data_IF_258269811090
#
_entry.id   IF_258269811090
#
_cell.length_a   1.000
_cell.length_b   1.000
_cell.length_c   1.000
_cell.angle_alpha   90.00
_cell.angle_beta   90.00
_cell.angle_gamma   90.00
#
_symmetry.space_group_name_H-M   'P 1'
#
loop_
_entity.id
_entity.type
_entity.pdbx_description
1 polymer ?
#
# COMPACT_ATOMS: atom_id res chain seq x y z
N UNK A 1 68.69 26.60 75.84
CA UNK A 1 68.20 25.39 75.60
C UNK A 1 66.74 25.37 75.27
N UNK A 2 67.01 24.54 73.63
CA UNK A 2 66.02 24.09 73.17
C UNK A 2 66.30 24.01 71.76
N UNK A 3 66.49 22.85 70.94
CA UNK A 3 66.98 22.40 69.75
C UNK A 3 66.34 22.67 68.46
N UNK A 4 66.98 22.86 67.81
CA UNK A 4 66.20 23.00 66.30
C UNK A 4 66.48 21.40 65.71
N UNK A 5 64.98 21.03 65.34
CA UNK A 5 65.05 19.77 64.47
C UNK A 5 64.86 19.52 63.11
N UNK A 6 65.04 19.29 62.31
CA UNK A 6 65.17 19.03 61.14
C UNK A 6 63.93 18.35 60.66
N UNK A 7 63.13 18.82 58.94
CA UNK A 7 62.32 18.27 58.65
C UNK A 7 62.63 17.74 57.45
N UNK A 8 62.03 16.51 57.51
CA UNK A 8 62.43 15.31 56.18
C UNK A 8 61.40 15.50 55.53
N UNK A 9 61.54 16.11 53.98
CA UNK A 9 60.68 16.07 52.96
C UNK A 9 60.54 14.57 52.62
N UNK A 10 59.17 13.95 52.93
CA UNK A 10 58.34 12.55 52.11
C UNK A 10 58.19 13.27 50.86
N UNK A 11 58.84 12.35 49.47
CA UNK A 11 57.85 12.88 48.61
C UNK A 11 56.83 11.57 48.05
N UNK A 12 55.57 11.64 47.86
CA UNK A 12 54.83 11.14 47.63
C UNK A 12 54.45 10.31 46.46
N UNK A 13 54.28 9.31 45.55
CA UNK A 13 54.63 8.81 44.21
C UNK A 13 52.56 9.49 43.83
N UNK A 14 52.57 9.78 42.61
CA UNK A 14 51.56 10.14 42.27
C UNK A 14 50.96 8.36 41.51
N UNK A 15 49.94 8.14 41.62
CA UNK A 15 48.90 7.05 41.38
C UNK A 15 48.22 7.97 40.10
N UNK A 16 48.55 7.30 38.70
CA UNK A 16 48.27 7.81 37.36
C UNK A 16 46.46 6.51 37.23
N UNK A 17 45.27 7.39 37.95
CA UNK A 17 44.63 6.25 37.34
C UNK A 17 43.83 6.82 36.09
N UNK A 18 44.55 5.91 35.36
CA UNK A 18 43.67 5.17 33.86
C UNK A 18 42.31 5.12 33.56
N UNK A 19 41.24 6.17 33.80
CA UNK A 19 40.07 6.13 33.50
C UNK A 19 39.92 5.99 31.91
N UNK A 20 39.35 4.36 31.63
CA UNK A 20 38.83 4.13 30.37
C UNK A 20 37.40 4.48 30.23
N UNK A 21 37.08 5.50 30.07
CA UNK A 21 35.66 6.01 29.38
C UNK A 21 34.99 4.97 28.19
N UNK A 22 34.09 4.04 28.89
CA UNK A 22 33.25 3.47 27.93
C UNK A 22 32.49 4.19 27.38
N UNK A 23 32.70 4.64 25.85
CA UNK A 23 31.42 5.59 25.68
C UNK A 23 30.58 4.58 25.51
N UNK A 24 29.35 5.51 25.40
CA UNK A 24 28.05 4.48 25.82
C UNK A 24 27.43 3.72 24.07
N UNK A 25 27.43 2.99 24.14
CA UNK A 25 27.15 1.98 22.80
C UNK A 25 25.36 2.75 22.55
N UNK A 26 25.58 2.87 21.50
CA UNK A 26 24.01 3.36 20.86
C UNK A 26 23.17 2.16 20.80
N UNK A 27 22.34 2.60 21.76
CA UNK A 27 21.00 1.72 22.30
C UNK A 27 20.20 1.82 21.14
N UNK A 28 19.96 0.13 20.40
CA UNK A 28 19.43 -0.25 19.22
C UNK A 28 17.84 0.06 19.74
N UNK A 29 17.20 0.67 19.43
CA UNK A 29 15.95 0.85 19.09
C UNK A 29 15.41 -0.56 18.98
N UNK A 30 14.68 -1.52 20.26
CA UNK A 30 14.30 -2.61 20.16
C UNK A 30 13.16 -2.42 19.10
N UNK A 31 12.84 -2.86 18.05
CA UNK A 31 11.61 -2.68 17.21
C UNK A 31 10.68 -3.37 17.86
N UNK A 32 9.69 -2.10 18.56
CA UNK A 32 8.61 -2.69 18.93
C UNK A 32 7.69 -3.39 17.82
N UNK A 33 7.20 -4.71 18.29
CA UNK A 33 6.70 -5.43 17.61
C UNK A 33 4.80 -5.59 17.94
N UNK A 34 3.86 -6.24 17.68
CA UNK A 34 2.99 -6.96 17.59
C UNK A 34 2.22 -7.88 16.94
N UNK A 35 2.09 -9.18 17.49
CA UNK A 35 1.44 -10.05 16.61
C UNK A 35 -0.04 -10.15 16.68
N UNK A 36 -0.85 -10.93 15.54
CA UNK A 36 -2.09 -10.92 15.86
C UNK A 36 -2.44 -12.60 15.56
N UNK A 37 -2.67 -13.00 16.79
CA UNK A 37 -3.18 -14.73 16.97
C UNK A 37 -3.75 -15.00 15.57
N UNK A 38 -5.27 -14.19 15.37
CA UNK A 38 -6.20 -14.68 14.01
C UNK A 38 -5.51 -14.22 12.56
N UNK A 39 -4.39 -13.79 12.69
CA UNK A 39 -3.81 -13.80 11.22
C UNK A 39 -2.42 -14.37 10.90
N UNK A 40 -1.77 -14.35 12.39
CA UNK A 40 -0.19 -15.45 12.44
C UNK A 40 0.42 -13.93 12.08
N UNK A 41 0.08 -13.09 11.66
CA UNK A 41 1.16 -11.99 11.23
C UNK A 41 1.67 -10.99 12.58
N UNK A 42 2.83 -10.52 12.57
CA UNK A 42 3.42 -9.53 13.10
C UNK A 42 3.45 -8.31 12.41
N UNK A 43 3.24 -7.13 12.91
CA UNK A 43 3.65 -5.62 13.10
C UNK A 43 4.77 -5.16 13.58
N UNK A 44 5.56 -4.58 12.83
CA UNK A 44 6.95 -3.86 13.51
C UNK A 44 7.51 -2.50 12.99
N UNK A 45 8.31 -1.75 14.32
CA UNK A 45 8.75 -0.70 13.54
C UNK A 45 8.07 -0.04 13.13
N UNK A 46 8.16 1.32 12.43
CA UNK A 46 7.31 2.28 11.42
C UNK A 46 6.21 1.67 11.19
N UNK A 47 5.71 1.00 10.36
CA UNK A 47 4.04 0.26 10.24
C UNK A 47 3.69 0.04 12.02
N UNK A 48 3.97 -0.02 12.93
CA UNK A 48 3.17 -0.36 14.10
C UNK A 48 2.90 1.02 14.71
N UNK A 49 3.93 1.75 14.18
CA UNK A 49 3.55 3.26 15.03
C UNK A 49 2.77 4.17 14.34
N UNK A 50 3.02 3.70 12.81
CA UNK A 50 1.76 4.72 12.03
C UNK A 50 0.49 3.53 12.25
N UNK A 51 0.40 2.60 12.30
CA UNK A 51 -1.24 1.47 12.60
C UNK A 51 -1.54 2.01 13.54
N UNK A 52 -1.15 2.22 14.79
CA UNK A 52 -1.37 2.59 15.87
C UNK A 52 -1.90 4.29 16.37
N UNK A 53 -1.22 5.31 15.59
CA UNK A 53 -1.47 5.98 16.16
C UNK A 53 -2.64 6.64 14.97
N UNK A 54 -3.06 5.90 13.75
CA UNK A 54 -4.05 5.99 12.45
C UNK A 54 -5.18 5.34 12.81
N UNK A 55 -5.76 4.58 14.21
CA UNK A 55 -6.81 4.25 14.29
C UNK A 55 -6.86 2.80 14.40
N UNK A 56 -5.20 1.94 14.10
CA UNK A 56 -5.39 0.52 14.23
C UNK A 56 -6.50 -0.29 13.23
N UNK A 57 -6.73 -1.10 14.48
CA UNK A 57 -8.00 -2.37 13.99
C UNK A 57 -9.17 -1.78 12.93
N UNK A 58 -9.53 -0.51 13.48
CA UNK A 58 -10.74 0.00 13.40
C UNK A 58 -10.67 0.86 11.30
N UNK A 59 -9.23 0.91 11.40
CA UNK A 59 -9.22 1.46 10.19
C UNK A 59 -8.47 0.75 8.98
N UNK A 60 -7.30 -0.16 9.24
CA UNK A 60 -6.69 -1.25 8.46
C UNK A 60 -6.81 -2.14 8.74
N UNK A 61 -7.71 -2.70 9.82
CA UNK A 61 -8.34 -4.41 9.84
C UNK A 61 -6.69 -4.76 10.77
N UNK A 62 -6.80 -6.28 10.11
CA UNK A 62 -5.30 -7.26 10.58
C UNK A 62 -4.52 -6.96 9.61
N UNK A 63 -3.08 -7.29 10.17
CA UNK A 63 -2.19 -7.63 9.09
C UNK A 63 -2.66 -8.55 8.41
N UNK A 64 -2.93 -9.06 6.71
CA UNK A 64 -2.80 -10.02 5.67
C UNK A 64 -2.10 -10.85 5.13
N UNK A 65 -0.64 -10.18 5.52
CA UNK A 65 0.55 -10.76 5.18
C UNK A 65 2.20 -10.49 6.06
N UNK A 66 3.02 -10.94 5.64
CA UNK A 66 4.14 -10.31 6.34
C UNK A 66 4.79 -8.71 5.74
N UNK A 67 5.38 -8.80 6.41
CA UNK A 67 6.47 -7.01 5.68
C UNK A 67 7.24 -7.53 4.61
N UNK A 68 7.13 -7.04 3.18
CA UNK A 68 7.37 -7.37 2.53
C UNK A 68 8.68 -6.02 2.28
N UNK A 69 9.91 -6.38 2.05
CA UNK A 69 11.12 -4.97 2.42
C UNK A 69 11.02 -4.95 0.77
N UNK A 70 10.41 -5.13 -0.22
CA UNK A 70 11.19 -4.80 -1.36
C UNK A 70 9.71 -5.11 -2.75
N UNK A 71 8.68 -4.61 -2.05
CA UNK A 71 7.34 -4.91 -2.94
C UNK A 71 7.16 -3.72 -4.27
N UNK A 72 7.25 -3.69 -5.36
CA UNK A 72 7.06 -3.44 -6.52
C UNK A 72 5.31 -2.89 -6.68
N UNK A 73 5.51 -1.22 -6.39
CA UNK A 73 3.88 -1.02 -6.20
C UNK A 73 3.52 -0.11 -7.47
N UNK A 74 2.71 -0.47 -8.11
CA UNK A 74 2.36 -0.21 -9.28
C UNK A 74 3.44 0.59 -10.63
N UNK A 75 4.03 -0.62 -10.42
CA UNK A 75 5.38 -0.28 -11.15
C UNK A 75 6.11 0.94 -11.37
N UNK A 76 5.68 2.14 -10.07
CA UNK A 76 6.65 3.48 -10.07
C UNK A 76 7.74 3.69 -8.85
N UNK A 77 7.18 2.70 -7.74
CA UNK A 77 7.67 2.89 -6.73
C UNK A 77 8.06 1.02 -6.24
N UNK A 78 9.54 1.37 -5.36
CA UNK A 78 9.99 -0.37 -5.01
C UNK A 78 10.45 0.19 -3.47
N UNK A 79 9.37 -0.43 -2.51
CA UNK A 79 10.18 -0.32 -1.10
C UNK A 79 9.30 -1.17 -0.21
N UNK A 80 9.44 -0.72 1.13
CA UNK A 80 8.78 -1.95 2.36
C UNK A 80 7.41 -1.34 2.53
N UNK A 81 6.51 -2.68 2.43
CA UNK A 81 5.09 -2.84 2.84
C UNK A 81 5.00 -3.86 3.15
N UNK A 82 4.07 -3.14 3.66
CA UNK A 82 2.83 -4.29 4.58
C UNK A 82 1.52 -4.33 4.30
N UNK A 83 0.80 -5.74 3.97
CA UNK A 83 -0.65 -5.55 3.64
C UNK A 83 -1.71 -6.10 4.76
N UNK A 84 -2.94 -5.62 5.03
CA UNK A 84 -3.71 -5.48 6.07
C UNK A 84 -4.99 -5.33 5.22
N UNK A 85 -6.14 -6.30 6.19
CA UNK A 85 -7.63 -6.24 5.45
C UNK A 85 -7.94 -5.30 4.59
N UNK A 86 -7.99 -3.71 5.04
CA UNK A 86 -8.45 -2.61 4.27
C UNK A 86 -7.44 -1.87 3.65
N UNK A 87 -5.95 -1.83 3.61
CA UNK A 87 -4.82 -1.36 3.28
C UNK A 87 -3.72 -1.85 3.32
N UNK A 88 -2.88 -1.09 1.92
CA UNK A 88 -1.15 -1.68 2.14
C UNK A 88 -0.60 -0.38 2.57
N UNK A 89 0.40 -0.36 3.31
CA UNK A 89 1.07 0.51 4.16
C UNK A 89 2.46 0.29 3.54
N UNK A 90 2.80 1.31 3.25
CA UNK A 90 4.37 1.58 1.85
C UNK A 90 5.18 2.49 2.77
N UNK A 91 6.63 2.11 3.20
CA UNK A 91 7.48 2.79 4.12
C UNK A 91 8.05 3.47 3.47
N UNK A 92 8.06 4.98 3.00
CA UNK A 92 8.78 5.84 2.22
C UNK A 92 10.03 6.89 2.52
N UNK A 93 10.66 5.96 3.53
CA UNK A 93 11.92 6.17 4.61
C UNK A 93 11.62 7.29 5.34
N UNK A 94 12.29 8.62 4.86
CA UNK A 94 12.52 10.10 5.22
C UNK A 94 11.17 10.59 5.13
N UNK A 95 10.15 10.11 4.42
CA UNK A 95 8.93 11.23 4.00
C UNK A 95 8.22 10.10 4.95
N UNK A 96 8.07 8.91 5.72
CA UNK A 96 7.55 7.98 6.79
C UNK A 96 6.59 6.94 6.24
N UNK A 97 5.87 6.35 7.35
CA UNK A 97 4.63 5.52 6.11
C UNK A 97 3.69 5.97 5.80
N UNK A 98 2.91 5.48 4.96
CA UNK A 98 1.87 6.44 3.89
C UNK A 98 0.53 4.86 3.99
N UNK A 99 -0.93 5.52 3.34
CA UNK A 99 -1.43 4.40 3.14
C UNK A 99 -1.82 4.74 1.86
N UNK A 100 -1.48 3.71 0.95
CA UNK A 100 -1.44 3.07 -0.38
C UNK A 100 -2.53 3.46 -1.27
N UNK A 101 -2.71 3.66 -2.32
CA UNK A 101 -3.78 4.23 -3.17
C UNK A 101 -4.71 3.22 -3.43
N UNK A 102 -5.32 2.56 -2.81
CA UNK A 102 -6.20 1.09 -3.27
C UNK A 102 -7.65 1.36 -3.56
N UNK A 103 -7.92 2.67 -3.29
CA UNK A 103 -9.52 3.17 -3.74
C UNK A 103 -9.21 3.46 -5.05
N UNK A 104 -8.18 4.10 -5.81
CA UNK A 104 -7.82 4.40 -7.04
C UNK A 104 -7.45 2.99 -7.92
N UNK A 105 -6.61 2.15 -6.96
CA UNK A 105 -5.98 0.69 -7.62
C UNK A 105 -7.42 -0.38 -8.07
N UNK A 106 -7.97 0.01 -6.92
CA UNK A 106 -9.25 -0.92 -7.20
C UNK A 106 -9.76 -1.29 -8.16
N UNK A 107 -10.07 0.24 -8.40
CA UNK A 107 -11.23 0.98 -9.83
C UNK A 107 -10.20 0.90 -11.22
N UNK A 108 -8.39 0.96 -11.47
CA UNK A 108 -7.86 0.59 -12.50
C UNK A 108 -7.89 -0.82 -12.60
N UNK A 109 -8.05 -1.60 -11.43
CA UNK A 109 -7.90 -3.40 -11.63
C UNK A 109 -9.23 -3.79 -12.20
N UNK A 110 -10.18 -3.04 -12.15
CA UNK A 110 -11.38 -3.33 -12.61
C UNK A 110 -11.80 -2.31 -13.79
N UNK A 111 -10.63 -1.99 -14.42
CA UNK A 111 -10.52 -1.42 -15.66
C UNK A 111 -11.67 -0.37 -16.07
N UNK A 112 -11.82 0.48 -14.46
CA UNK A 112 -12.47 1.98 -14.42
C UNK A 112 -11.24 2.98 -14.62
N UNK A 113 -11.61 3.86 -15.75
CA UNK A 113 -11.01 4.63 -15.63
C UNK A 113 -11.54 6.31 -14.48
N UNK A 114 -11.11 5.80 -13.69
CA UNK A 114 -11.98 6.66 -12.60
C UNK A 114 -11.62 8.52 -13.24
N UNK A 115 -10.83 8.75 -13.45
CA UNK A 115 -10.94 10.43 -14.21
C UNK A 115 -11.99 10.51 -14.78
N UNK A 116 -12.76 10.03 -15.67
CA UNK A 116 -13.92 9.94 -16.13
C UNK A 116 -15.26 9.31 -15.45
N UNK A 117 -15.58 9.65 -14.27
CA UNK A 117 -16.44 9.41 -13.61
C UNK A 117 -16.98 10.62 -12.96
N UNK A 118 -18.44 10.57 -12.71
CA UNK A 118 -19.32 11.41 -12.64
C UNK A 118 -18.39 13.01 -11.76
N UNK A 119 -17.87 13.74 -12.93
CA UNK A 119 -17.76 15.25 -11.49
C UNK A 119 -18.67 15.90 -11.41
N UNK A 120 -18.53 17.13 -10.21
CA UNK A 120 -19.09 18.14 -10.49
C UNK A 120 -18.36 19.57 -10.55
N UNK A 121 -19.11 20.40 -10.69
CA UNK A 121 -18.76 21.68 -10.58
C UNK A 121 -18.66 22.96 -9.42
N UNK A 122 -19.32 22.14 -8.48
CA UNK A 122 -19.63 22.76 -7.36
C UNK A 122 -20.18 21.88 -6.60
N UNK A 123 -20.08 22.02 -5.08
CA UNK A 123 -20.55 21.41 -3.98
C UNK A 123 -21.86 21.45 -4.03
N UNK A 124 -22.76 20.06 -4.03
CA UNK A 124 -23.92 20.31 -3.26
C UNK A 124 -24.21 20.75 -1.54
N UNK A 125 -25.34 21.59 -1.06
CA UNK A 125 -25.50 22.29 -0.17
C UNK A 125 -25.16 21.32 1.26
N UNK A 126 -24.25 21.70 1.80
CA UNK A 126 -23.53 21.12 3.19
C UNK A 126 -22.31 20.39 3.22
N UNK A 127 -21.69 20.01 1.62
CA UNK A 127 -21.08 19.63 1.37
C UNK A 127 -19.73 20.32 0.97
N UNK A 128 -18.62 19.26 1.19
CA UNK A 128 -17.13 19.91 0.78
C UNK A 128 -16.95 19.97 -0.17
N UNK A 129 -16.07 21.01 -1.45
CA UNK A 129 -15.57 20.37 -2.96
C UNK A 129 -13.97 20.02 -2.65
N UNK A 130 -13.58 19.51 -3.68
CA UNK A 130 -12.30 19.15 -3.86
C UNK A 130 -11.99 19.68 -5.37
N UNK A 131 -11.89 20.79 -6.03
CA UNK A 131 -11.21 21.02 -6.89
C UNK A 131 -9.91 20.09 -7.41
N UNK A 132 -9.28 19.63 -7.11
CA UNK A 132 -8.03 18.98 -7.80
C UNK A 132 -8.87 17.51 -8.59
N UNK A 133 -9.97 17.16 -7.83
CA UNK A 133 -10.45 15.32 -8.62
C UNK A 133 -12.08 15.90 -8.31
N UNK A 134 -12.32 17.52 -8.62
CA UNK A 134 -13.61 17.90 -9.21
C UNK A 134 -14.75 16.84 -8.29
N UNK A 135 -14.44 16.73 -7.12
CA UNK A 135 -16.10 15.61 -6.90
C UNK A 135 -16.22 16.56 -5.42
N UNK A 136 -17.17 16.34 -4.73
CA UNK A 136 -17.98 16.31 -3.79
C UNK A 136 -17.74 15.43 -2.81
N UNK A 137 -17.91 16.12 -1.12
CA UNK A 137 -18.04 14.66 -0.15
C UNK A 137 -19.38 15.80 0.76
N UNK A 138 -20.38 14.83 0.75
CA UNK A 138 -21.07 15.49 1.97
C UNK A 138 -21.19 14.31 2.89
N UNK A 139 -22.35 14.35 3.76
CA UNK A 139 -22.76 13.51 4.94
C UNK A 139 -22.99 11.75 4.45
N UNK A 140 -23.30 11.09 4.99
CA UNK A 140 -22.29 11.07 6.30
C UNK A 140 -20.55 10.90 6.12
N UNK A 141 -19.77 10.94 5.12
CA UNK A 141 -18.83 10.25 4.51
C UNK A 141 -17.85 11.94 5.03
N UNK A 142 -18.58 12.93 4.78
CA UNK A 142 -17.37 13.67 5.12
C UNK A 142 -17.34 14.47 7.00
N UNK A 143 -18.01 13.93 7.80
CA UNK A 143 -18.09 13.96 9.09
C UNK A 143 -17.08 12.65 9.36
N UNK A 144 -17.32 11.87 8.60
CA UNK A 144 -16.05 10.44 8.88
C UNK A 144 -14.43 11.01 8.58
N UNK A 145 -14.68 11.39 7.39
CA UNK A 145 -13.29 11.71 6.56
C UNK A 145 -12.64 12.77 7.49
N UNK A 146 -13.49 14.14 8.54
CA UNK A 146 -12.53 14.66 8.91
C UNK A 146 -12.26 14.34 10.59
N UNK A 147 -12.90 13.45 11.11
CA UNK A 147 -12.70 13.26 12.21
C UNK A 147 -12.23 11.89 12.28
N UNK A 148 -11.07 11.32 10.90
CA UNK A 148 -10.48 10.21 10.85
C UNK A 148 -8.79 10.55 9.54
N UNK A 149 -8.58 11.73 9.67
CA UNK A 149 -7.40 12.17 9.73
C UNK A 149 -7.59 12.39 8.10
N UNK A 150 -8.36 12.93 7.07
CA UNK A 150 -8.65 13.58 6.25
C UNK A 150 -7.96 13.24 5.18
N UNK A 151 -7.33 14.16 4.75
CA UNK A 151 -6.67 13.62 3.07
C UNK A 151 -5.21 12.94 3.44
N UNK A 152 -4.56 13.49 4.41
CA UNK A 152 -3.96 12.04 4.63
C UNK A 152 -3.96 10.89 4.65
N UNK A 153 -4.85 10.67 5.60
CA UNK A 153 -5.62 9.13 5.77
C UNK A 153 -6.51 8.51 4.03
N UNK A 154 -7.26 9.52 3.51
CA UNK A 154 -8.25 9.09 2.62
C UNK A 154 -7.69 9.43 0.99
N UNK A 155 -6.95 10.20 1.10
CA UNK A 155 -6.98 11.30 0.25
C UNK A 155 -8.18 12.32 -1.04
N UNK A 156 -7.85 12.66 -1.80
CA UNK A 156 -9.12 13.11 -2.83
C UNK A 156 -10.45 11.95 -2.59
N UNK A 157 -11.83 12.48 -2.61
CA UNK A 157 -12.32 11.78 -3.07
C UNK A 157 -12.66 11.79 -5.08
N UNK A 158 -12.60 10.86 -5.49
CA UNK A 158 -12.35 9.81 -6.52
C UNK A 158 -13.54 9.82 -7.31
N UNK A 159 -14.47 9.82 -6.94
CA UNK A 159 -16.26 9.51 -6.68
C UNK A 159 -16.98 9.96 -6.80
N UNK A 160 -18.11 10.32 -6.96
CA UNK A 160 -19.31 10.65 -6.18
C UNK A 160 -20.15 9.54 -5.58
N UNK A 161 -21.27 9.66 -4.54
CA UNK A 161 -21.70 8.11 -3.70
C UNK A 161 -22.60 7.77 -4.98
N UNK A 162 -22.45 6.57 -4.64
CA UNK A 162 -22.81 5.26 -5.47
C UNK A 162 -23.47 4.10 -5.01
N UNK A 163 -24.56 3.50 -5.69
CA UNK A 163 -24.74 2.25 -4.95
C UNK A 163 -23.89 0.74 -5.57
N UNK A 164 -23.59 0.29 -4.63
CA UNK A 164 -22.57 -0.59 -5.18
C UNK A 164 -23.10 -1.88 -3.88
N UNK A 165 -22.93 -3.02 -4.95
CA UNK A 165 -22.68 -4.34 -4.17
C UNK A 165 -21.37 -5.07 -3.90
N UNK A 166 -21.08 -5.36 -2.90
CA UNK A 166 -19.97 -5.75 -2.75
C UNK A 166 -20.40 -7.42 -1.75
N UNK A 167 -19.99 -8.15 -2.37
CA UNK A 167 -20.24 -9.69 -1.90
C UNK A 167 -21.62 -9.45 -1.94
N UNK A 168 -22.09 -9.31 -0.61
CA UNK A 168 -23.59 -9.97 -0.07
C UNK A 168 -24.16 -8.67 0.45
N UNK A 169 -23.53 -7.82 0.61
CA UNK A 169 -24.54 -6.62 0.64
C UNK A 169 -24.52 -5.61 -0.03
N UNK A 170 -25.36 -4.70 0.11
CA UNK A 170 -25.26 -3.67 -1.16
C UNK A 170 -26.02 -2.51 -0.25
N UNK A 171 -25.31 -1.44 -0.84
CA UNK A 171 -25.08 -0.09 -0.09
C UNK A 171 -24.70 0.92 -0.71
N UNK A 172 -24.79 2.57 -0.19
CA UNK A 172 -23.72 3.66 -0.50
C UNK A 172 -22.90 3.53 -0.45
N UNK A 173 -21.80 3.82 -1.24
CA UNK A 173 -20.28 3.69 -1.07
C UNK A 173 -19.74 5.11 -1.78
N UNK A 174 -18.62 5.43 -1.79
CA UNK A 174 -18.05 6.52 -2.29
C UNK A 174 -16.43 5.94 -2.17
N UNK A 175 -15.96 6.15 -3.50
CA UNK A 175 -14.25 5.80 -3.49
C UNK A 175 -13.52 7.74 -3.05
N UNK A 176 -12.55 7.09 -2.52
CA UNK A 176 -11.44 7.83 -2.64
C UNK A 176 -10.15 7.60 -3.04
N UNK A 177 -8.85 8.22 -2.96
CA UNK A 177 -7.71 8.10 -3.82
C UNK A 177 -7.42 6.81 -2.90
N UNK A 178 -7.22 6.65 -1.35
CA UNK A 178 -6.80 5.81 -0.22
C UNK A 178 -7.88 4.52 -0.20
N UNK A 179 -9.07 4.79 -0.20
CA UNK A 179 -10.37 3.72 0.60
C UNK A 179 -11.66 4.19 -0.75
N UNK A 180 -12.46 3.19 0.27
CA UNK A 180 -14.14 3.19 0.35
C UNK A 180 -14.40 3.26 1.21
N UNK A 181 -15.45 4.14 1.42
CA UNK A 181 -15.74 4.44 2.48
C UNK A 181 -17.64 3.66 2.11
N UNK A 182 -18.01 2.85 3.41
CA UNK A 182 -19.01 2.38 3.15
C UNK A 182 -20.37 3.21 3.94
N UNK A 183 -21.92 3.12 3.96
CA UNK A 183 -22.40 3.39 4.88
C UNK A 183 -23.18 2.50 5.01
N UNK A 184 -23.12 2.15 6.67
CA UNK A 184 -23.93 0.96 7.17
C UNK A 184 -24.71 1.91 8.10
N UNK A 185 -26.31 2.77 7.60
CA UNK A 185 -27.05 3.08 8.47
C UNK A 185 -27.71 2.21 9.64
N UNK A 186 -27.65 0.63 9.36
CA UNK A 186 -28.19 -0.17 9.99
C UNK A 186 -27.11 -0.67 11.59
N UNK A 187 -26.27 -0.15 11.11
CA UNK A 187 -25.28 -0.08 12.33
C UNK A 187 -25.20 0.78 13.66
N UNK A 188 -25.14 0.17 14.80
CA UNK A 188 -24.99 1.45 15.83
C UNK A 188 -24.26 2.59 15.70
N UNK A 189 -24.19 3.87 16.13
CA UNK A 189 -23.26 4.82 16.46
C UNK A 189 -22.14 4.11 16.67
N UNK A 190 -20.84 4.48 16.85
CA UNK A 190 -20.49 5.40 15.62
C UNK A 190 -20.23 4.72 14.07
N UNK A 191 -20.53 3.36 14.22
CA UNK A 191 -19.99 2.33 13.06
C UNK A 191 -21.08 2.43 11.93
N UNK A 192 -21.72 3.78 11.73
CA UNK A 192 -22.39 3.92 10.52
C UNK A 192 -21.39 4.16 9.18
N UNK A 193 -20.42 4.53 9.17
CA UNK A 193 -19.30 4.33 8.05
C UNK A 193 -18.09 3.50 8.68
N UNK A 194 -17.82 2.19 7.74
CA UNK A 194 -16.84 1.65 7.58
C UNK A 194 -15.73 1.77 6.49
N UNK A 195 -14.96 1.10 6.24
CA UNK A 195 -13.73 1.19 5.40
C UNK A 195 -13.79 -0.44 4.64
N UNK A 196 -14.15 0.04 3.20
CA UNK A 196 -14.55 -1.93 2.65
C UNK A 196 -12.52 -2.06 2.76
N UNK A 197 -12.42 -3.49 2.56
CA UNK A 197 -11.69 -4.60 2.73
C UNK A 197 -10.53 -4.49 1.45
N UNK A 198 -10.53 -3.01 0.91
CA UNK A 198 -9.48 -2.83 -0.04
C UNK A 198 -8.45 -3.50 -0.18
N UNK A 199 -7.54 -3.68 0.98
CA UNK A 199 -6.32 -4.21 0.82
C UNK A 199 -6.43 -5.96 0.64
N UNK A 200 -7.36 -6.31 1.21
CA UNK A 200 -7.51 -7.43 0.88
C UNK A 200 -8.28 -8.08 -0.65
N UNK A 201 -8.95 -7.03 -1.13
CA UNK A 201 -9.94 -7.01 -2.42
C UNK A 201 -8.41 -6.63 -3.48
N UNK A 202 -8.02 -5.70 -3.35
CA UNK A 202 -6.82 -5.62 -4.17
C UNK A 202 -5.62 -6.33 -4.38
N UNK A 203 -5.51 -7.04 -3.49
CA UNK A 203 -4.45 -8.13 -2.96
C UNK A 203 -4.90 -9.63 -3.94
N UNK A 204 -6.77 -9.83 -3.69
CA UNK A 204 -6.85 -11.09 -4.62
C UNK A 204 -6.67 -10.66 -5.76
N UNK A 205 -6.83 -9.71 -6.52
CA UNK A 205 -7.07 -9.19 -8.00
C UNK A 205 -5.31 -9.46 -8.13
N UNK A 206 -4.43 -9.06 -7.64
CA UNK A 206 -3.33 -9.04 -8.08
C UNK A 206 -2.53 -10.24 -8.21
N UNK A 207 -2.94 -11.23 -7.13
CA UNK A 207 -2.70 -12.62 -7.08
C UNK A 207 -2.84 -13.79 -8.56
N UNK A 208 -1.91 -14.32 -8.90
CA UNK A 208 -1.90 -14.86 -10.02
C UNK A 208 -2.46 -17.03 -9.64
N UNK A 209 -2.59 -16.84 -8.18
CA UNK A 209 -3.15 -17.95 -7.36
C UNK A 209 -4.26 -18.38 -7.18
N UNK A 210 -4.86 -17.27 -7.29
CA UNK A 210 -6.25 -17.15 -7.30
C UNK A 210 -6.84 -17.48 -8.86
N UNK A 211 -6.23 -17.41 -9.60
CA UNK A 211 -6.62 -17.75 -11.38
C UNK A 211 -6.79 -19.23 -11.28
N UNK A 212 -8.07 -19.98 -11.76
CA UNK A 212 -8.65 -20.83 -11.89
C UNK A 212 -7.45 -21.89 -13.04
N UNK A 213 -6.77 -20.99 -13.76
CA UNK A 213 -5.48 -21.15 -14.41
C UNK A 213 -3.97 -20.62 -14.24
N UNK A 214 -3.25 -21.49 -14.31
CA UNK A 214 -1.97 -20.91 -13.55
C UNK A 214 -1.18 -20.86 -15.22
N UNK A 215 -0.48 -19.68 -15.08
CA UNK A 215 0.89 -19.67 -16.18
C UNK A 215 1.63 -20.80 -16.52
N UNK A 216 1.99 -21.13 -17.96
CA UNK A 216 1.88 -22.63 -18.19
C UNK A 216 3.88 -22.41 -18.60
N UNK A 217 4.18 -22.98 -17.96
CA UNK A 217 5.97 -23.36 -18.36
C UNK A 217 5.90 -23.19 -20.32
N UNK A 218 6.69 -23.20 -20.81
CA UNK A 218 7.69 -21.49 -20.46
C UNK A 218 7.73 -20.16 -20.08
N UNK A 219 5.96 -19.78 -20.71
CA UNK A 219 5.64 -18.63 -20.57
C UNK A 219 6.13 -18.02 -18.73
N UNK A 220 5.90 -18.74 -17.74
CA UNK A 220 6.05 -18.45 -16.34
C UNK A 220 7.36 -17.12 -16.27
N UNK A 221 8.75 -17.06 -16.33
CA UNK A 221 9.66 -16.16 -16.29
C UNK A 221 9.30 -15.29 -17.26
N UNK A 222 8.76 -15.06 -18.34
CA UNK A 222 8.33 -14.40 -19.15
C UNK A 222 7.42 -13.12 -18.66
N UNK A 223 6.16 -13.68 -18.19
CA UNK A 223 5.09 -12.83 -17.45
C UNK A 223 5.61 -12.28 -16.48
N UNK A 224 5.93 -12.85 -15.34
CA UNK A 224 7.00 -12.59 -14.22
C UNK A 224 7.44 -11.32 -14.10
N UNK A 225 8.68 -10.64 -15.75
CA UNK A 225 9.02 -9.41 -15.76
C UNK A 225 8.13 -8.43 -16.21
N UNK A 226 6.70 -8.58 -16.47
CA UNK A 226 6.36 -8.02 -17.48
C UNK A 226 5.69 -6.82 -16.46
N UNK A 227 5.61 -5.35 -16.33
CA UNK A 227 5.35 -4.50 -15.47
C UNK A 227 3.88 -4.35 -15.78
N UNK A 228 3.24 -5.30 -16.15
CA UNK A 228 1.72 -4.77 -16.45
C UNK A 228 0.92 -6.07 -16.14
N UNK A 229 1.64 -7.10 -15.89
CA UNK A 229 1.28 -8.84 -15.84
C UNK A 229 -0.27 -8.66 -14.74
N UNK A 230 -0.55 -7.57 -13.74
CA UNK A 230 -1.67 -7.22 -12.76
C UNK A 230 -3.16 -6.30 -13.75
N UNK A 231 -2.58 -5.58 -14.79
CA UNK A 231 -3.53 -5.26 -15.77
C UNK A 231 -4.38 -6.47 -16.64
N UNK A 232 -3.50 -7.43 -17.03
CA UNK A 232 -3.89 -8.43 -17.90
C UNK A 232 -4.81 -9.56 -16.75
N UNK A 233 -4.79 -9.50 -15.48
CA UNK A 233 -5.76 -10.27 -15.28
C UNK A 233 -5.57 -11.35 -15.17
N UNK A 234 -6.53 -13.05 -14.80
CA UNK A 234 -5.95 -14.00 -14.81
C UNK A 234 -5.65 -14.46 -16.17
N UNK A 235 -4.59 -15.30 -16.36
CA UNK A 235 -4.62 -16.50 -17.43
C UNK A 235 -5.26 -17.68 -17.68
N UNK A 236 -6.02 -17.67 -18.92
CA UNK A 236 -6.45 -18.97 -19.45
C UNK A 236 -5.85 -19.37 -20.44
N UNK A 237 -5.99 -19.60 -21.45
CA UNK A 237 -5.70 -20.52 -22.60
C UNK A 237 -4.26 -20.11 -22.42
N UNK A 238 -3.42 -21.32 -23.47
CA UNK A 238 -1.99 -20.92 -23.94
C UNK A 238 -1.61 -21.45 -24.85
N UNK A 239 -0.65 -21.34 -25.29
CA UNK A 239 -0.05 -21.85 -26.76
C UNK A 239 1.41 -21.88 -26.68
N UNK A 240 2.16 -22.86 -25.70
CA UNK A 240 3.77 -22.69 -25.53
C UNK A 240 4.50 -22.84 -26.59
N UNK A 241 3.73 -23.91 -27.85
CA UNK A 241 4.83 -25.03 -28.55
C UNK A 241 4.47 -24.34 -29.84
N UNK A 242 4.08 -23.15 -30.20
CA UNK A 242 4.19 -22.28 -31.44
C UNK A 242 5.10 -21.23 -31.71
N UNK A 243 5.23 -20.80 -33.14
CA UNK A 243 6.80 -19.97 -33.45
C UNK A 243 6.15 -18.27 -32.80
N UNK A 244 5.65 -18.05 -32.37
CA UNK A 244 4.59 -16.96 -30.99
C UNK A 244 4.17 -17.42 -29.96
N UNK A 245 4.79 -17.75 -28.98
CA UNK A 245 3.89 -18.54 -27.74
C UNK A 245 2.72 -17.53 -27.02
N UNK A 246 1.61 -17.91 -26.43
CA UNK A 246 0.74 -17.17 -26.25
C UNK A 246 0.25 -17.44 -24.96
N UNK A 247 -0.33 -16.27 -24.48
CA UNK A 247 -0.80 -16.33 -22.85
C UNK A 247 -2.16 -15.40 -23.38
N UNK A 248 -3.41 -16.28 -23.07
CA UNK A 248 -4.28 -15.38 -23.09
C UNK A 248 -4.75 -14.96 -21.91
N UNK A 249 -5.40 -13.68 -20.97
CA UNK A 249 -5.74 -13.61 -19.78
C UNK A 249 -7.37 -13.04 -20.01
N UNK A 250 -7.93 -12.47 -18.83
CA UNK A 250 -8.87 -11.68 -18.86
C UNK A 250 -9.00 -10.55 -19.83
N UNK A 251 -8.38 -9.80 -19.37
CA UNK A 251 -8.04 -8.07 -20.17
C UNK A 251 -7.23 -7.98 -21.45
N UNK A 252 -6.63 -9.36 -21.58
CA UNK A 252 -5.68 -9.18 -22.92
C UNK A 252 -4.86 -10.25 -23.23
N UNK A 253 -4.22 -10.21 -24.05
CA UNK A 253 -3.42 -11.32 -24.68
C UNK A 253 -1.58 -10.92 -24.37
N UNK A 254 -0.73 -12.16 -24.00
CA UNK A 254 1.02 -11.73 -24.11
C UNK A 254 1.25 -13.06 -25.73
N UNK A 255 2.08 -12.30 -26.82
CA UNK A 255 2.79 -13.08 -27.26
C UNK A 255 3.88 -12.98 -27.19
N UNK A 256 4.76 -13.87 -26.89
CA UNK A 256 6.14 -13.79 -26.82
C UNK A 256 6.75 -14.30 -28.38
N UNK A 257 7.36 -13.58 -29.10
CA UNK A 257 8.13 -14.15 -30.34
C UNK A 257 9.76 -14.28 -30.76
N UNK A 258 9.57 -14.99 -30.54
CA UNK A 258 11.57 -16.15 -31.20
C UNK A 258 11.59 -15.44 -32.61
N UNK A 259 12.48 -14.35 -32.38
CA UNK A 259 13.15 -13.76 -33.38
C UNK A 259 14.69 -13.98 -33.85
N UNK A 260 14.75 -15.31 -33.34
CA UNK A 260 15.95 -16.20 -33.67
C UNK A 260 17.71 -14.92 -33.18
N UNK A 261 18.33 -14.82 -34.16
CA UNK A 261 19.60 -14.18 -33.68
C UNK A 261 19.34 -12.70 -33.53
N UNK A 262 17.66 -11.75 -33.57
CA UNK A 262 17.30 -10.81 -33.14
C UNK A 262 17.11 -10.88 -31.99
N UNK A 263 16.98 -11.81 -30.87
CA UNK A 263 16.50 -11.79 -29.53
C UNK A 263 15.40 -12.16 -29.42
N UNK A 264 14.28 -12.06 -28.47
CA UNK A 264 13.14 -12.32 -28.11
C UNK A 264 11.84 -11.06 -27.43
N UNK A 265 11.06 -11.40 -28.27
CA UNK A 265 10.26 -9.77 -28.38
C UNK A 265 8.98 -10.49 -27.36
N UNK A 266 8.34 -9.75 -26.61
CA UNK A 266 6.97 -9.78 -25.96
C UNK A 266 6.01 -8.35 -26.23
N UNK A 267 4.97 -8.78 -27.24
CA UNK A 267 3.74 -8.16 -27.45
C UNK A 267 2.58 -8.33 -26.63
N UNK A 268 1.89 -6.93 -26.77
CA UNK A 268 0.86 -7.45 -26.23
C UNK A 268 -0.33 -6.47 -26.46
N UNK A 269 -1.71 -7.11 -26.31
CA UNK A 269 -2.79 -6.38 -26.88
C UNK A 269 -3.85 -6.40 -25.29
N UNK A 270 -4.49 -5.47 -25.53
CA UNK A 270 -5.38 -5.42 -24.29
C UNK A 270 -6.68 -5.13 -24.81
N UNK A 271 -7.72 -5.76 -23.90
CA UNK A 271 -9.19 -5.83 -24.68
C UNK A 271 -9.70 -3.84 -24.67
N UNK A 272 -9.17 -3.13 -23.61
CA UNK A 272 -9.41 -2.13 -23.61
C UNK A 272 -8.90 -0.85 -24.22
N UNK A 273 -8.98 -0.23 -25.20
CA UNK A 273 -8.11 0.97 -25.76
C UNK A 273 -7.32 2.30 -24.70
N UNK A 274 -8.02 1.89 -23.30
CA UNK A 274 -7.10 2.91 -22.62
C UNK A 274 -5.99 1.90 -21.98
N UNK A 275 -4.52 2.70 -22.44
CA UNK A 275 -3.47 2.09 -22.03
C UNK A 275 -3.32 2.86 -20.56
N UNK A 276 -3.35 1.86 -19.44
CA UNK A 276 -2.80 3.42 -18.60
C UNK A 276 -1.33 3.16 -17.79
N UNK A 277 -0.70 4.69 -18.03
CA UNK A 277 -0.49 5.35 -17.67
C UNK A 277 0.31 6.55 -18.57
N UNK A 278 -0.68 7.13 -19.76
CA UNK A 278 -0.59 8.27 -20.36
C UNK A 278 -0.92 9.35 -19.94
N UNK A 279 0.13 10.25 -19.04
CA UNK A 279 -0.55 11.36 -19.28
C UNK A 279 -0.77 12.08 -20.22
N UNK A 280 -1.79 12.43 -20.81
CA UNK A 280 -1.59 13.30 -22.27
C UNK A 280 -1.52 15.09 -21.29
N UNK A 281 -0.52 15.26 -21.88
CA UNK A 281 -0.17 16.40 -21.36
C UNK A 281 -0.90 17.36 -21.75
N UNK A 282 -1.37 18.45 -20.84
CA UNK A 282 -0.89 20.11 -20.96
C UNK A 282 -1.52 20.89 -19.28
#
# INVERSE_FOLDING_TARGET
MRLRAPRISWLAPLLVLSALAALPAPAAAQDRTRCFPETGYCISGPFLDYWERNGGLAVFGYPIGPLVPNEVVEHRWVGPTQWFERDRLEDHGAEGVMAGRLGARYLELRGIDWWSLPQVNAPPPGCAYFPETRHSLCEPFLSYWRRNGGLERFGYPISEPMQETVENWTGTVQYFERRRMEHHPENAPPYHVLLGRLGAEVRAMARPDTCEVAVVEPLRAAVERVPFREWLGCPSEAYPDVPAAVQRTSNGIFIWVDLGGGGKDIFVAYRSPVRPGKPTGQ
#
